data_IF_114589601817
#
_entry.id   IF_114589601817
#
_cell.length_a   1.000
_cell.length_b   1.000
_cell.length_c   1.000
_cell.angle_alpha   90.00
_cell.angle_beta   90.00
_cell.angle_gamma   90.00
#
_symmetry.space_group_name_H-M   'P 1'
#
loop_
_entity.id
_entity.type
_entity.pdbx_description
1 polymer ?
#
# COMPACT_ATOMS: atom_id res chain seq x y z
N UNK A 1 -13.62 -18.40 6.54
CA UNK A 1 -14.12 -17.94 7.40
C UNK A 1 -12.96 -18.29 7.99
N UNK A 2 -11.47 -17.91 7.97
CA UNK A 2 -10.36 -18.33 8.73
C UNK A 2 -10.03 -16.83 9.51
N UNK A 3 -10.20 -15.87 9.39
CA UNK A 3 -9.73 -14.32 9.87
C UNK A 3 -11.10 -14.89 11.52
N UNK A 4 -11.80 -15.37 11.36
CA UNK A 4 -12.67 -15.09 12.62
C UNK A 4 -12.59 -16.11 13.91
N UNK A 5 -11.60 -17.07 13.60
CA UNK A 5 -12.00 -18.36 14.03
C UNK A 5 -10.70 -19.15 14.66
N UNK A 6 -8.77 -17.98 13.90
CA UNK A 6 -7.97 -18.93 14.64
C UNK A 6 -7.94 -17.64 16.10
N UNK A 7 -7.26 -18.50 17.02
CA UNK A 7 -6.47 -17.91 18.21
C UNK A 7 -4.81 -17.35 17.96
N UNK A 8 -4.61 -17.31 17.17
CA UNK A 8 -3.37 -17.01 16.64
C UNK A 8 -3.40 -15.51 16.04
N UNK A 9 -3.06 -14.45 16.63
CA UNK A 9 -2.88 -13.10 15.88
C UNK A 9 -2.12 -13.07 14.31
N UNK A 10 -0.96 -13.64 14.41
CA UNK A 10 -0.53 -14.08 12.58
C UNK A 10 -1.61 -15.10 12.25
N UNK A 11 -2.35 -15.33 12.23
CA UNK A 11 -3.15 -16.31 11.13
C UNK A 11 -4.02 -15.22 10.92
N UNK A 12 -5.00 -14.39 11.67
CA UNK A 12 -5.77 -13.80 11.19
C UNK A 12 -5.09 -12.26 10.49
N UNK A 13 -4.09 -11.91 11.19
CA UNK A 13 -3.14 -10.86 10.02
C UNK A 13 -3.09 -11.39 8.65
N UNK A 14 -2.47 -12.76 8.49
CA UNK A 14 -2.38 -13.24 6.95
C UNK A 14 -3.64 -13.60 6.23
N UNK A 15 -5.09 -13.93 7.16
CA UNK A 15 -6.16 -14.05 6.41
C UNK A 15 -6.78 -12.30 5.83
N UNK A 16 -6.54 -11.50 6.65
CA UNK A 16 -7.03 -9.94 6.28
C UNK A 16 -5.92 -9.19 4.93
N UNK A 17 -4.55 -10.05 5.16
CA UNK A 17 -4.03 -9.36 4.12
C UNK A 17 -4.64 -10.14 2.62
N UNK A 18 -4.69 -11.06 2.89
CA UNK A 18 -5.48 -12.28 1.29
C UNK A 18 -6.58 -11.44 1.30
N UNK A 19 -7.55 -11.37 2.61
CA UNK A 19 -9.06 -10.59 1.63
C UNK A 19 -8.50 -9.27 1.05
N UNK A 20 -7.67 -8.17 1.42
CA UNK A 20 -7.54 -7.19 1.12
C UNK A 20 -6.67 -7.31 -0.41
N UNK A 21 -6.02 -8.44 -0.45
CA UNK A 21 -4.91 -8.74 -2.04
C UNK A 21 -6.29 -9.13 -3.06
N UNK A 22 -7.53 -10.08 -2.79
CA UNK A 22 -8.45 -10.38 -3.24
C UNK A 22 -9.48 -9.09 -3.74
N UNK A 23 -9.95 -7.93 -2.39
CA UNK A 23 -10.52 -6.87 -2.82
C UNK A 23 -10.46 -6.22 -3.94
N UNK A 24 -8.78 -6.11 -3.40
CA UNK A 24 -7.85 -4.79 -4.27
C UNK A 24 -7.82 -5.50 -5.99
N UNK A 25 -7.85 -6.85 -6.35
CA UNK A 25 -7.87 -7.65 -7.58
C UNK A 25 -9.06 -7.35 -8.08
N UNK A 26 -10.18 -7.33 -7.17
CA UNK A 26 -11.77 -6.87 -7.59
C UNK A 26 -11.82 -5.47 -7.67
N UNK A 27 -10.73 -4.45 -8.15
CA UNK A 27 -11.13 -3.16 -7.78
C UNK A 27 -11.84 -2.83 -6.42
N UNK A 28 -12.17 -3.08 -5.60
CA UNK A 28 -12.48 -2.87 -4.39
C UNK A 28 -11.48 -2.05 -3.59
N UNK A 29 -11.05 -0.98 -3.43
CA UNK A 29 -9.99 -0.26 -3.38
C UNK A 29 -9.71 -0.22 -1.74
N UNK A 30 -11.69 0.63 -1.87
CA UNK A 30 -11.84 1.62 -0.27
C UNK A 30 -12.12 0.37 0.99
N UNK A 31 -12.94 -0.79 0.35
CA UNK A 31 -12.84 -2.24 1.20
C UNK A 31 -11.55 -2.56 1.51
N UNK A 32 -10.78 -3.05 0.34
CA UNK A 32 -9.36 -3.39 0.45
C UNK A 32 -8.24 -2.66 1.71
N UNK A 33 -8.65 -1.23 1.29
CA UNK A 33 -7.63 -0.42 2.86
C UNK A 33 -8.31 -0.38 3.77
N UNK A 34 -10.10 -0.75 4.33
CA UNK A 34 -10.27 -0.62 5.03
C UNK A 34 -9.67 -2.23 6.20
N UNK A 35 -9.85 -3.26 5.29
CA UNK A 35 -9.80 -4.57 5.65
C UNK A 35 -7.60 -4.83 6.35
N UNK A 36 -7.00 -3.61 5.25
CA UNK A 36 -5.89 -3.66 5.79
C UNK A 36 -5.44 -2.60 7.32
N UNK A 37 -6.56 -1.72 7.46
CA UNK A 37 -6.39 -0.85 8.68
C UNK A 37 -6.49 -2.05 10.21
N UNK A 38 -7.00 -2.92 9.67
CA UNK A 38 -7.32 -3.85 11.25
C UNK A 38 -5.72 -4.74 11.18
N UNK A 39 -5.46 -4.38 12.03
CA UNK A 39 -3.77 -4.94 12.71
C UNK A 39 -4.20 -5.68 13.49
N UNK A 40 -3.97 -7.44 13.29
CA UNK A 40 -3.82 -8.33 15.07
C UNK A 40 -2.30 -8.65 15.08
N UNK A 41 -0.79 -8.35 14.17
CA UNK A 41 -0.28 -8.59 14.58
C UNK A 41 0.72 -7.57 13.52
N UNK A 42 1.64 -6.62 14.64
CA UNK A 42 2.77 -5.74 14.06
C UNK A 42 3.63 -5.94 13.07
N UNK A 43 3.99 -7.35 13.29
CA UNK A 43 5.03 -8.29 12.24
C UNK A 43 5.22 -8.19 10.52
N UNK A 44 3.31 -7.77 10.61
CA UNK A 44 3.12 -7.62 9.18
C UNK A 44 2.88 -6.23 8.39
N UNK A 45 3.20 -5.12 9.35
CA UNK A 45 3.27 -3.80 9.13
C UNK A 45 4.11 -3.34 7.77
N UNK A 46 5.07 -3.86 7.04
CA UNK A 46 6.06 -4.00 6.52
C UNK A 46 5.00 -4.53 5.19
N UNK A 47 4.30 -5.47 5.20
CA UNK A 47 3.78 -5.89 4.26
C UNK A 47 2.50 -5.27 4.20
N UNK A 48 1.59 -4.80 5.12
CA UNK A 48 0.39 -4.24 5.24
C UNK A 48 1.03 -2.76 4.26
N UNK A 49 2.01 -1.92 4.97
CA UNK A 49 1.97 -0.59 4.07
C UNK A 49 2.56 -0.61 2.48
N UNK A 50 3.58 -2.20 2.20
CA UNK A 50 3.15 -2.03 0.80
C UNK A 50 1.89 -2.10 -0.23
N UNK A 51 1.58 -3.30 0.52
CA UNK A 51 0.15 -3.25 -0.22
C UNK A 51 -0.49 -2.04 -0.27
N UNK A 52 -1.31 -1.40 0.47
CA UNK A 52 -1.57 0.17 0.89
C UNK A 52 -0.62 0.79 0.09
N UNK A 53 0.35 0.87 -0.50
CA UNK A 53 1.09 1.89 -1.02
C UNK A 53 0.81 1.33 -2.65
N UNK A 54 0.81 -0.04 -2.99
CA UNK A 54 0.16 -0.70 -4.52
C UNK A 54 -0.98 -0.36 -4.66
N UNK A 55 -2.36 0.07 -3.76
CA UNK A 55 -4.03 -0.14 -3.53
C UNK A 55 -3.41 1.78 -4.33
N UNK A 56 -3.19 2.25 -3.21
CA UNK A 56 -2.76 4.32 -3.52
C UNK A 56 -2.35 4.39 -4.69
N UNK A 57 -1.49 4.38 -5.30
CA UNK A 57 -1.04 4.04 -6.29
C UNK A 57 -1.33 3.87 -7.46
N UNK A 58 -2.08 2.31 -7.72
CA UNK A 58 -3.63 2.00 -8.94
C UNK A 58 -4.36 3.30 -8.74
N UNK A 59 -4.95 3.53 -7.85
CA UNK A 59 -5.75 4.45 -7.56
C UNK A 59 -5.65 6.26 -7.61
N UNK A 60 -4.05 6.28 -8.11
CA UNK A 60 -3.91 7.62 -8.44
C UNK A 60 -3.68 8.56 -7.15
N UNK A 61 -3.36 7.90 -6.06
CA UNK A 61 -2.97 8.69 -4.80
C UNK A 61 -1.53 8.26 -4.39
N UNK A 62 -1.10 9.06 -4.95
CA UNK A 62 0.40 8.58 -5.26
C UNK A 62 1.24 9.59 -3.75
N UNK A 63 0.95 10.10 -3.60
CA UNK A 63 1.42 10.97 -2.32
C UNK A 63 1.11 10.05 -0.88
N UNK A 64 -0.06 9.40 -0.65
CA UNK A 64 -0.29 8.32 0.03
C UNK A 64 0.27 6.91 -0.28
N UNK A 65 0.84 6.68 -1.48
CA UNK A 65 1.33 5.79 -1.98
C UNK A 65 2.61 5.64 -1.41
N UNK A 66 3.25 6.74 -1.72
CA UNK A 66 4.55 6.88 -1.36
C UNK A 66 4.92 7.40 0.05
N UNK A 67 4.11 7.52 1.12
CA UNK A 67 3.75 7.77 2.64
C UNK A 67 3.76 6.21 2.49
N UNK A 68 3.31 5.03 2.37
CA UNK A 68 2.86 3.81 2.64
C UNK A 68 4.32 3.30 2.12
N UNK A 69 4.73 3.24 1.24
CA UNK A 69 6.15 2.60 0.88
C UNK A 69 7.49 2.94 1.91
N UNK A 70 7.38 4.18 2.43
CA UNK A 70 8.28 4.76 3.02
C UNK A 70 8.35 4.20 4.61
N UNK A 71 7.00 3.94 4.93
CA UNK A 71 6.35 2.86 6.21
C UNK A 71 7.26 1.80 5.81
N UNK A 72 6.68 1.00 4.77
CA UNK A 72 7.35 -0.40 4.68
C UNK A 72 8.91 -0.50 4.67
N UNK A 73 9.71 0.58 3.94
CA UNK A 73 10.89 0.34 3.88
C UNK A 73 11.52 0.30 5.63
N UNK A 74 11.12 1.66 5.78
CA UNK A 74 11.35 2.02 7.32
C UNK A 74 11.22 0.73 8.38
N UNK A 75 10.21 0.22 8.20
CA UNK A 75 10.23 -1.23 9.46
C UNK A 75 10.66 -2.35 8.45
N UNK A 76 11.43 -2.75 7.42
CA UNK A 76 11.94 -3.11 7.35
C UNK A 76 13.88 -3.07 7.36
N UNK A 77 13.88 -1.97 7.03
CA UNK A 77 15.33 -1.61 7.66
C UNK A 77 15.96 -2.35 8.94
N UNK A 78 14.88 -2.13 9.82
CA UNK A 78 15.09 -2.53 11.10
C UNK A 78 15.42 -4.22 11.14
N UNK A 79 15.05 -4.89 9.98
CA UNK A 79 15.24 -6.19 9.81
C UNK A 79 16.17 -6.49 9.07
N UNK A 80 17.38 -5.58 8.59
CA UNK A 80 18.78 -5.81 7.68
C UNK A 80 18.38 -5.89 6.54
N UNK A 81 17.49 -5.73 5.82
CA UNK A 81 17.00 -5.76 4.26
C UNK A 81 16.82 -4.35 3.91
N UNK A 82 17.35 -3.79 2.61
CA UNK A 82 17.25 -2.72 1.91
C UNK A 82 15.95 -2.93 1.10
N UNK A 83 14.63 -2.96 1.03
CA UNK A 83 14.17 -3.49 -0.53
C UNK A 83 13.93 -2.47 -1.38
N UNK A 84 14.96 -2.93 -2.58
CA UNK A 84 15.31 -2.18 -3.86
C UNK A 84 14.37 -2.64 -4.26
N UNK A 85 13.29 -2.74 -4.66
CA UNK A 85 11.72 -2.85 -5.32
C UNK A 85 10.76 -2.18 -4.70
N UNK A 86 10.60 -1.41 -3.91
CA UNK A 86 9.79 -0.30 -2.92
C UNK A 86 10.57 1.12 -2.89
N UNK A 87 11.96 0.95 -2.73
CA UNK A 87 12.64 2.28 -3.44
C UNK A 87 12.48 2.54 -4.64
N UNK A 88 12.80 1.64 -5.70
CA UNK A 88 12.36 1.86 -6.87
C UNK A 88 10.71 2.44 -7.95
N UNK A 89 9.71 1.35 -6.86
CA UNK A 89 8.02 1.66 -6.56
C UNK A 89 8.13 3.67 -6.53
N UNK A 90 8.88 3.75 -5.14
CA UNK A 90 8.90 5.17 -4.19
C UNK A 90 9.21 6.27 -5.24
N UNK A 91 10.42 5.92 -5.77
CA UNK A 91 10.93 6.90 -7.01
C UNK A 91 10.41 7.29 -8.02
N UNK A 92 9.87 6.04 -8.59
CA UNK A 92 8.85 6.02 -9.95
C UNK A 92 7.35 7.20 -9.80
N UNK A 93 6.90 6.47 -8.49
CA UNK A 93 5.73 7.44 -8.28
C UNK A 93 6.12 8.96 -7.52
N UNK A 94 7.43 9.17 -7.13
CA UNK A 94 7.69 10.63 -7.32
C UNK A 94 7.37 11.36 -8.21
N UNK A 95 8.51 10.56 -9.29
CA UNK A 95 8.47 11.25 -10.69
C UNK A 95 7.39 11.76 -11.35
N UNK A 96 6.12 10.74 -11.20
CA UNK A 96 5.43 10.88 -11.97
C UNK A 96 3.87 11.77 -11.51
N UNK A 97 4.04 11.84 -9.89
CA UNK A 97 3.49 13.00 -8.92
C UNK A 97 4.19 14.63 -9.59
N UNK A 98 5.36 14.39 -10.01
CA UNK A 98 5.75 15.86 -10.07
C UNK A 98 5.69 16.14 -11.10
N UNK A 99 5.38 15.40 -12.63
CA UNK A 99 5.15 15.36 -13.56
C UNK A 99 3.80 16.13 -13.73
N UNK A 100 2.74 15.08 -12.92
CA UNK A 100 1.33 15.69 -13.26
C UNK A 100 1.03 17.15 -12.31
N UNK A 101 1.90 17.96 -11.59
CA UNK A 101 1.53 18.46 -10.93
C UNK A 101 2.48 19.58 -11.36
N UNK A 102 3.02 19.81 -12.74
CA UNK A 102 4.10 20.31 -13.68
C UNK A 102 3.31 20.90 -14.64
N UNK A 103 2.09 20.04 -15.45
CA UNK A 103 1.45 20.46 -16.24
C UNK A 103 0.82 21.46 -15.96
N UNK A 104 0.57 22.69 -16.38
CA UNK A 104 -0.13 24.10 -16.46
C UNK A 104 -1.71 23.11 -17.33
N UNK A 105 -2.45 23.75 -16.61
CA UNK A 105 -3.51 23.65 -17.09
C UNK A 105 -3.52 24.70 -18.40
N UNK A 106 -3.78 23.63 -19.38
CA UNK A 106 -3.82 24.16 -21.07
C UNK A 106 -5.30 24.85 -21.24
N UNK A 107 -5.44 25.55 -21.17
CA UNK A 107 -7.01 26.08 -21.46
C UNK A 107 -7.77 25.52 -22.62
N UNK A 108 -9.05 25.86 -22.09
CA UNK A 108 -10.32 25.46 -23.32
C UNK A 108 -10.03 25.74 -24.43
N UNK A 109 -10.35 25.14 -25.66
CA UNK A 109 -10.35 25.86 -26.70
C UNK A 109 -11.74 26.46 -26.83
N UNK A 110 -11.47 27.88 -27.10
CA UNK A 110 -12.49 28.84 -28.19
C UNK A 110 -14.34 27.92 -27.61
#
# INVERSE_FOLDING_TARGET
>A
QVASNSNMPALKQIAKIRIARILAAGKSYSNALEELAQVDDATYLPVINELKGDIYGTTGKYDEAIKSYRLAIDQIKNNGMGNLYLEMKTNELAIKNQSMNAEPKKVQPA
#
